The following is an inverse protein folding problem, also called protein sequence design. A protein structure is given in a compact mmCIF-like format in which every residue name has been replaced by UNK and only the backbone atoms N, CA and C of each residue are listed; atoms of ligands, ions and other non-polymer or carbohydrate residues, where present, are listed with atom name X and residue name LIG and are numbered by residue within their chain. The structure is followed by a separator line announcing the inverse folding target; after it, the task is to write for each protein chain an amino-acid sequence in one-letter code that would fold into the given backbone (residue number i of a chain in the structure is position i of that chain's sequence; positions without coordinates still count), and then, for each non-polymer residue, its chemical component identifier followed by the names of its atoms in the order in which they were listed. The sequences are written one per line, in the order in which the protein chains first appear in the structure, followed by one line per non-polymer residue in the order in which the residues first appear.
data_IF_295644092200
#
_entry.id   IF_295644092200
#
_cell.length_a   1.000
_cell.length_b   1.000
_cell.length_c   1.000
_cell.angle_alpha   90.00
_cell.angle_beta   90.00
_cell.angle_gamma   90.00
#
_symmetry.space_group_name_H-M   'P 1'
#
loop_
_entity.id
_entity.type
_entity.pdbx_description
1 polymer ?
#
# COMPACT_ATOMS: atom_id res chain seq x y z
N UNK A 1 -10.98 -45.88 1.56
CA UNK A 1 -10.00 -45.09 2.10
C UNK A 1 -10.74 -44.13 3.11
N UNK A 2 -10.63 -44.26 4.49
CA UNK A 2 -11.69 -43.55 5.25
C UNK A 2 -11.02 -41.73 5.52
N UNK A 3 -11.53 -41.00 4.85
CA UNK A 3 -11.12 -39.19 5.02
C UNK A 3 -11.77 -39.48 6.39
N UNK A 4 -11.30 -39.62 7.33
CA UNK A 4 -10.55 -39.39 8.53
C UNK A 4 -11.28 -37.59 8.76
N UNK A 5 -12.49 -37.13 9.21
CA UNK A 5 -12.82 -35.93 9.53
C UNK A 5 -11.92 -35.25 10.31
N UNK A 6 -11.37 -33.92 9.62
CA UNK A 6 -10.33 -33.45 9.98
C UNK A 6 -10.58 -31.89 11.34
N UNK A 7 -11.96 -32.50 11.61
CA UNK A 7 -11.99 -31.74 12.73
C UNK A 7 -11.68 -31.18 13.45
N UNK A 8 -10.32 -32.51 14.32
CA UNK A 8 -10.01 -32.00 15.60
C UNK A 8 -8.37 -31.40 15.67
N UNK A 9 -8.71 -30.57 14.31
CA UNK A 9 -7.34 -29.52 13.91
C UNK A 9 -7.60 -28.07 13.50
N UNK A 10 -8.97 -27.60 13.73
CA UNK A 10 -9.43 -26.42 13.59
C UNK A 10 -9.21 -25.53 14.67
N UNK A 11 -8.47 -24.62 14.45
CA UNK A 11 -8.26 -23.13 15.46
C UNK A 11 -10.00 -22.70 15.60
N UNK A 12 -10.09 -22.47 16.84
CA UNK A 12 -10.91 -21.17 17.41
C UNK A 12 -11.54 -20.60 16.41
N UNK A 13 -10.60 -19.68 15.55
CA UNK A 13 -10.77 -18.68 14.58
C UNK A 13 -11.71 -19.31 13.36
N UNK A 14 -10.80 -20.11 12.86
CA UNK A 14 -11.38 -21.43 11.66
C UNK A 14 -13.06 -21.86 12.16
N UNK A 15 -13.05 -22.31 13.61
CA UNK A 15 -14.36 -22.59 13.39
C UNK A 15 -15.75 -21.67 13.84
N UNK A 16 -15.31 -20.26 14.31
CA UNK A 16 -16.03 -19.61 14.15
C UNK A 16 -16.24 -18.87 13.00
N UNK A 17 -15.34 -18.76 11.76
CA UNK A 17 -15.62 -18.16 10.35
C UNK A 17 -16.32 -19.66 9.96
N UNK A 18 -16.28 -20.86 10.32
CA UNK A 18 -16.63 -22.36 9.37
C UNK A 18 -18.45 -22.02 10.01
N UNK A 19 -18.28 -21.55 11.34
CA UNK A 19 -19.81 -21.45 11.80
C UNK A 19 -20.32 -19.70 11.08
N UNK A 20 -20.11 -19.30 10.61
CA UNK A 20 -20.38 -17.69 10.35
C UNK A 20 -20.84 -17.71 8.83
N UNK A 21 -19.94 -18.93 7.89
CA UNK A 21 -20.30 -18.94 6.76
C UNK A 21 -21.52 -20.17 6.51
N UNK A 22 -21.61 -21.07 7.46
CA UNK A 22 -22.58 -22.28 7.97
C UNK A 22 -23.96 -21.46 7.96
N UNK A 23 -24.06 -20.03 8.50
CA UNK A 23 -25.22 -19.86 9.09
C UNK A 23 -26.24 -19.13 7.57
N UNK A 24 -25.07 -18.69 6.92
CA UNK A 24 -25.69 -18.11 5.24
C UNK A 24 -25.74 -19.26 4.65
N UNK A 25 -26.61 -19.73 3.56
CA UNK A 25 -26.42 -20.40 2.53
C UNK A 25 -25.80 -19.21 1.60
N UNK A 26 -24.60 -18.92 1.20
CA UNK A 26 -24.29 -17.79 0.43
C UNK A 26 -22.66 -17.50 0.52
N UNK A 27 -22.57 -16.58 -0.35
CA UNK A 27 -21.59 -16.01 -0.37
C UNK A 27 -21.10 -14.77 0.27
N UNK A 28 -19.90 -14.77 1.48
CA UNK A 28 -19.62 -13.97 2.42
C UNK A 28 -18.45 -12.95 2.21
N UNK A 29 -18.15 -11.71 1.98
CA UNK A 29 -16.97 -10.95 1.85
C UNK A 29 -16.29 -10.47 3.24
N UNK A 30 -14.56 -10.20 3.03
CA UNK A 30 -14.37 -9.90 4.26
C UNK A 30 -14.93 -8.93 5.16
N UNK A 31 -15.50 -7.96 4.73
CA UNK A 31 -16.26 -7.53 5.66
C UNK A 31 -17.46 -7.56 6.69
N UNK A 32 -18.14 -8.51 6.00
CA UNK A 32 -19.36 -9.21 6.01
C UNK A 32 -18.83 -10.79 7.13
N UNK A 33 -17.65 -10.80 7.03
CA UNK A 33 -17.19 -12.15 7.84
C UNK A 33 -16.66 -11.26 8.94
N UNK A 34 -16.10 -10.16 9.05
CA UNK A 34 -15.62 -9.38 10.04
C UNK A 34 -17.04 -9.11 11.36
N UNK A 35 -17.82 -8.56 10.60
CA UNK A 35 -19.43 -8.23 11.69
C UNK A 35 -19.92 -9.62 11.54
N UNK A 36 -19.84 -10.90 11.17
CA UNK A 36 -20.45 -12.14 11.48
C UNK A 36 -20.06 -12.85 12.24
N UNK A 37 -18.46 -12.38 12.45
CA UNK A 37 -17.75 -13.18 13.88
C UNK A 37 -17.32 -12.48 14.73
N UNK A 38 -17.16 -11.11 14.81
CA UNK A 38 -16.86 -9.98 15.70
C UNK A 38 -15.33 -10.27 16.00
N UNK A 39 -14.57 -10.96 15.29
CA UNK A 39 -13.11 -10.96 15.22
C UNK A 39 -12.46 -9.90 14.64
N UNK A 40 -11.51 -9.10 15.08
CA UNK A 40 -10.61 -8.43 13.86
C UNK A 40 -10.37 -9.02 12.38
N UNK A 41 -10.34 -8.33 11.51
CA UNK A 41 -9.71 -8.33 10.13
C UNK A 41 -8.76 -8.88 9.81
N UNK A 42 -7.72 -9.27 10.56
CA UNK A 42 -6.42 -10.03 10.70
C UNK A 42 -6.42 -10.91 11.17
N UNK A 43 -7.59 -11.65 12.34
CA UNK A 43 -7.83 -12.88 12.50
C UNK A 43 -8.59 -14.13 11.40
N UNK A 44 -9.72 -12.75 11.08
CA UNK A 44 -10.65 -13.59 9.98
C UNK A 44 -9.58 -13.35 8.67
N UNK A 45 -8.95 -12.95 8.01
CA UNK A 45 -7.76 -12.85 7.15
C UNK A 45 -6.79 -14.38 7.57
N UNK A 46 -6.43 -14.43 8.81
CA UNK A 46 -5.55 -15.24 9.14
C UNK A 46 -6.57 -17.03 8.68
N UNK A 47 -7.72 -17.11 9.88
CA UNK A 47 -8.60 -17.89 9.62
C UNK A 47 -9.15 -18.24 8.14
N UNK A 48 -9.31 -17.49 7.47
CA UNK A 48 -9.40 -17.70 6.25
C UNK A 48 -8.73 -18.22 5.35
N UNK A 49 -7.02 -17.61 5.56
CA UNK A 49 -6.11 -18.19 4.77
C UNK A 49 -5.63 -19.51 5.04
N UNK A 50 -5.87 -20.52 6.29
CA UNK A 50 -5.85 -21.72 6.77
C UNK A 50 -7.24 -22.69 5.98
N UNK A 51 -8.52 -22.14 6.29
CA UNK A 51 -9.01 -23.01 5.57
C UNK A 51 -9.38 -23.21 4.45
N UNK A 52 -8.76 -21.77 3.53
CA UNK A 52 -8.24 -22.07 1.83
C UNK A 52 -7.40 -23.14 2.07
N UNK A 53 -6.29 -22.87 2.37
CA UNK A 53 -4.83 -23.76 2.84
C UNK A 53 -5.08 -25.65 2.91
N UNK A 54 -6.42 -25.72 3.36
CA UNK A 54 -7.55 -26.72 4.03
C UNK A 54 -8.79 -27.76 3.14
N UNK A 55 -8.94 -26.69 1.84
CA UNK A 55 -9.80 -26.70 0.77
C UNK A 55 -11.48 -26.57 1.46
N UNK A 56 -11.40 -26.03 2.61
CA UNK A 56 -12.64 -26.13 3.55
C UNK A 56 -13.44 -24.69 2.79
N UNK A 57 -12.88 -23.63 2.41
CA UNK A 57 -13.45 -22.50 1.86
C UNK A 57 -12.57 -22.05 0.68
N UNK A 58 -13.67 -21.81 -0.74
CA UNK A 58 -13.33 -21.36 -1.56
C UNK A 58 -13.21 -19.83 -1.95
N UNK A 59 -12.25 -19.29 -2.88
CA UNK A 59 -12.49 -18.32 -3.41
C UNK A 59 -13.76 -17.46 -4.33
N UNK A 60 -14.69 -17.29 -4.20
CA UNK A 60 -15.63 -17.08 -5.01
C UNK A 60 -16.00 -16.18 -5.71
N UNK A 61 -15.44 -14.90 -4.99
CA UNK A 61 -15.45 -13.38 -5.96
C UNK A 61 -14.28 -13.05 -5.43
N UNK A 62 -13.44 -11.99 -6.64
CA UNK A 62 -12.63 -11.15 -5.78
C UNK A 62 -12.65 -9.75 -6.90
N UNK A 63 -12.92 -8.62 -6.05
CA UNK A 63 -13.47 -7.18 -6.34
C UNK A 63 -12.37 -6.45 -6.29
N UNK A 64 -11.40 -6.18 -7.04
CA UNK A 64 -10.49 -5.12 -6.87
C UNK A 64 -11.51 -3.43 -7.07
N UNK A 65 -11.63 -2.45 -6.16
CA UNK A 65 -12.45 -1.69 -6.31
C UNK A 65 -10.89 -0.37 -5.88
N UNK A 66 -10.61 0.14 -6.58
CA UNK A 66 -9.82 1.70 -6.60
C UNK A 66 -10.51 2.50 -6.14
N UNK A 67 -9.81 3.10 -4.99
CA UNK A 67 -10.96 4.56 -3.83
C UNK A 67 -9.58 5.67 -4.33
N UNK A 68 -10.20 6.55 -3.94
CA UNK A 68 -9.67 8.40 -3.78
C UNK A 68 -10.34 8.83 -2.21
N UNK A 69 -9.31 8.81 -1.64
CA UNK A 69 -9.20 9.94 -0.37
C UNK A 69 -8.10 10.84 -0.08
N UNK A 70 -8.43 11.99 0.49
CA UNK A 70 -8.02 12.96 0.82
C UNK A 70 -6.73 12.97 2.05
N UNK A 71 -5.41 13.29 1.55
CA UNK A 71 -4.59 13.31 2.21
C UNK A 71 -4.56 14.41 3.21
N UNK A 72 -3.16 14.51 4.55
CA UNK A 72 -3.05 15.51 5.50
C UNK A 72 -2.84 16.83 4.75
N UNK A 73 -2.37 16.60 3.20
CA UNK A 73 -1.53 17.66 2.79
C UNK A 73 -3.91 18.12 1.74
N UNK A 74 -4.12 17.10 1.73
CA UNK A 74 -5.42 17.30 0.91
C UNK A 74 -6.43 18.05 1.59
N UNK A 75 -6.13 17.96 3.37
CA UNK A 75 -7.08 18.46 4.23
C UNK A 75 -6.77 19.84 4.43
N UNK A 76 -5.42 20.16 4.38
CA UNK A 76 -5.13 21.39 4.43
C UNK A 76 -5.74 22.12 3.44
N UNK A 77 -5.52 21.70 2.21
CA UNK A 77 -5.62 22.56 0.89
C UNK A 77 -7.73 22.81 1.29
N UNK A 78 -8.37 21.61 1.65
CA UNK A 78 -10.07 21.91 1.59
C UNK A 78 -10.16 22.90 2.81
N UNK A 79 -9.21 23.01 3.81
CA UNK A 79 -9.78 24.30 4.97
C UNK A 79 -8.98 25.13 4.83
N UNK A 80 -7.99 25.37 3.81
CA UNK A 80 -7.43 26.79 3.43
C UNK A 80 -7.43 26.97 1.67
N UNK A 81 -6.88 27.32 1.12
CA UNK A 81 -6.63 27.40 0.03
C UNK A 81 -5.63 26.10 -0.55
N UNK A 82 -5.75 25.50 -1.99
CA UNK A 82 -4.97 25.02 -2.59
C UNK A 82 -3.59 26.54 -3.26
N UNK A 83 -2.87 25.42 -3.84
CA UNK A 83 -1.48 26.44 -4.53
C UNK A 83 -2.10 27.34 -5.36
N UNK A 84 -3.13 26.74 -6.47
CA UNK A 84 -3.86 27.25 -7.77
C UNK A 84 -4.70 28.82 -6.81
N UNK A 85 -5.88 28.65 -5.96
CA UNK A 85 -6.12 29.49 -5.23
C UNK A 85 -5.80 30.34 -4.57
N UNK A 86 -4.20 29.71 -3.74
CA UNK A 86 -3.95 31.31 -2.87
C UNK A 86 -3.43 31.94 -3.79
N UNK A 87 -2.56 31.62 -4.82
CA UNK A 87 -1.95 32.37 -5.64
C UNK A 87 -2.65 33.60 -6.06
N UNK A 88 -4.27 32.77 -7.37
CA UNK A 88 -5.07 33.82 -7.39
C UNK A 88 -5.53 35.01 -6.34
N UNK A 89 -6.06 34.47 -5.03
CA UNK A 89 -6.20 35.25 -4.35
C UNK A 89 -5.09 36.00 -3.79
N UNK A 90 -4.21 35.98 -3.87
CA UNK A 90 -3.17 36.94 -3.20
C UNK A 90 -2.37 37.94 -4.20
N UNK A 91 -2.79 37.71 -5.74
CA UNK A 91 -2.31 38.48 -6.86
C UNK A 91 -3.70 39.21 -6.61
N UNK A 92 -4.75 38.94 -6.37
CA UNK A 92 -5.89 40.01 -6.24
C UNK A 92 -5.92 41.00 -5.38
N UNK A 93 -5.47 40.35 -3.64
CA UNK A 93 -5.49 41.40 -3.31
C UNK A 93 -4.23 42.51 -3.29
N UNK A 94 -3.24 41.79 -3.83
CA UNK A 94 -2.27 42.75 -3.99
C UNK A 94 -2.24 44.01 -5.16
N UNK A 95 -3.27 43.51 -6.21
CA UNK A 95 -3.84 44.65 -7.09
C UNK A 95 -4.48 45.32 -6.07
N UNK A 96 -5.69 44.97 -5.19
CA UNK A 96 -6.44 45.73 -4.88
C UNK A 96 -5.36 46.90 -3.79
N UNK A 97 -4.21 46.38 -3.46
CA UNK A 97 -3.70 47.54 -2.60
C UNK A 97 -2.66 47.81 -3.46
N UNK A 98 -2.83 48.29 -4.68
CA UNK A 98 -1.74 49.05 -5.64
C UNK A 98 -0.81 48.26 -5.46
N UNK A 99 -0.07 47.07 -4.63
CA UNK A 99 1.43 46.00 -5.08
C UNK A 99 1.07 45.60 -6.35
N UNK A 100 2.57 45.36 -6.29
CA UNK A 100 2.85 44.24 -7.64
C UNK A 100 3.06 43.27 -6.91
N UNK A 101 2.73 41.90 -7.23
CA UNK A 101 3.51 40.74 -6.88
C UNK A 101 4.01 40.07 -7.59
N UNK A 102 5.43 39.62 -7.92
CA UNK A 102 6.21 38.69 -8.29
C UNK A 102 6.48 37.30 -8.09
N UNK A 103 6.94 36.44 -9.03
CA UNK A 103 6.85 34.57 -9.01
C UNK A 103 7.94 35.00 -7.49
N UNK A 104 9.06 35.75 -7.00
CA UNK A 104 9.81 35.45 -6.34
C UNK A 104 9.11 35.77 -4.86
N UNK A 105 8.64 37.22 -5.06
CA UNK A 105 7.67 37.27 -3.74
C UNK A 105 6.93 35.87 -3.37
N UNK A 106 6.20 35.47 -3.85
CA UNK A 106 5.18 34.23 -4.30
C UNK A 106 5.76 32.52 -3.47
N UNK A 107 6.94 32.94 -4.13
CA UNK A 107 8.10 32.14 -3.69
C UNK A 107 8.72 32.18 -2.10
N UNK A 108 8.88 33.42 -1.89
CA UNK A 108 9.58 33.25 -0.35
C UNK A 108 8.60 33.41 0.95
N UNK A 109 7.26 33.58 0.39
CA UNK A 109 6.01 33.13 0.90
C UNK A 109 5.90 32.30 2.37
N UNK A 110 6.86 31.00 1.92
CA UNK A 110 7.03 29.99 2.73
C UNK A 110 5.60 28.98 3.36
N UNK A 111 4.68 29.52 2.62
CA UNK A 111 3.58 29.13 2.50
C UNK A 111 3.13 27.52 2.02
N UNK A 112 4.22 27.43 0.39
CA UNK A 112 4.03 25.78 -0.22
C UNK A 112 5.87 25.93 -0.53
N UNK A 113 5.88 24.82 -1.35
CA UNK A 113 7.18 24.42 -1.82
C UNK A 113 7.04 25.17 -3.61
N UNK A 114 8.86 25.86 -3.50
CA UNK A 114 9.15 26.48 -4.58
C UNK A 114 8.78 26.07 -5.67
N UNK A 115 8.86 24.73 -6.23
CA UNK A 115 7.83 23.48 -7.20
C UNK A 115 6.85 23.95 -7.15
N UNK A 116 6.00 23.98 -6.26
CA UNK A 116 4.52 23.88 -6.35
C UNK A 116 3.82 24.71 -7.06
N UNK A 117 4.51 26.14 -6.33
CA UNK A 117 4.05 27.25 -6.88
C UNK A 117 4.72 27.48 -8.26
N UNK A 118 5.80 27.18 -8.83
CA UNK A 118 6.13 26.83 -10.19
C UNK A 118 5.38 26.38 -11.13
N UNK A 119 4.50 25.01 -10.44
CA UNK A 119 3.84 24.27 -11.24
C UNK A 119 2.21 24.85 -11.60
N UNK A 120 1.84 25.62 -10.31
CA UNK A 120 0.60 26.29 -9.82
C UNK A 120 0.54 27.43 -10.96
N UNK A 121 2.04 28.37 -11.15
CA UNK A 121 2.10 29.44 -11.66
C UNK A 121 1.64 29.05 -13.16
N UNK A 122 2.96 28.00 -13.57
CA UNK A 122 2.72 27.48 -14.82
C UNK A 122 1.56 27.19 -15.64
N UNK A 123 0.50 26.47 -14.92
CA UNK A 123 -0.41 25.92 -14.93
C UNK A 123 -1.89 26.99 -15.24
N UNK A 124 -1.56 27.82 -14.09
CA UNK A 124 -2.94 29.13 -14.38
C UNK A 124 -2.18 30.35 -15.72
N UNK A 125 -1.06 30.57 -15.99
CA UNK A 125 -0.51 30.78 -17.01
C UNK A 125 -1.50 30.43 -18.85
N UNK A 126 -1.23 28.75 -18.35
CA UNK A 126 -1.71 28.49 -19.29
C UNK A 126 -2.80 28.51 -19.87
N UNK A 127 -3.82 28.60 -18.52
CA UNK A 127 -5.57 28.57 -18.37
C UNK A 127 -5.83 30.20 -18.59
N UNK A 128 -4.71 31.31 -18.52
CA UNK A 128 -4.89 32.51 -19.26
C UNK A 128 -5.62 33.33 -17.84
N UNK A 129 -5.48 32.19 -16.87
CA UNK A 129 -6.26 33.15 -15.58
C UNK A 129 -5.05 34.24 -14.49
N UNK A 130 -3.86 34.43 -15.22
CA UNK A 130 -2.78 35.01 -14.98
C UNK A 130 -1.88 35.35 -15.67
N UNK A 131 -1.53 36.62 -15.77
CA UNK A 131 -0.81 36.85 -17.03
C UNK A 131 0.74 37.30 -16.42
N UNK A 132 1.99 37.40 -17.49
CA UNK A 132 3.41 38.02 -16.90
C UNK A 132 3.09 40.02 -17.50
N UNK A 133 3.40 40.76 -16.47
CA UNK A 133 3.10 42.31 -17.30
C UNK A 133 4.25 42.71 -16.99
N UNK A 134 4.73 43.74 -17.66
CA UNK A 134 5.84 43.88 -17.64
C UNK A 134 6.96 44.07 -16.31
N UNK A 135 8.30 43.67 -16.08
CA UNK A 135 9.26 43.85 -15.39
C UNK A 135 8.83 42.71 -14.30
N UNK A 136 8.02 41.52 -14.92
CA UNK A 136 7.91 40.16 -13.99
C UNK A 136 7.05 39.92 -12.80
N UNK A 137 5.69 41.16 -12.76
CA UNK A 137 4.69 41.25 -12.17
C UNK A 137 3.84 40.25 -12.74
N UNK A 138 3.18 39.51 -11.51
CA UNK A 138 1.34 38.84 -12.05
C UNK A 138 0.24 39.46 -12.01
N UNK A 139 -0.43 39.66 -13.31
CA UNK A 139 -1.86 39.99 -12.86
C UNK A 139 -2.54 39.18 -13.38
N UNK A 140 -3.76 39.32 -12.66
CA UNK A 140 -5.24 38.27 -12.38
C UNK A 140 -6.04 39.09 -13.81
N UNK A 141 -6.17 38.31 -15.14
CA UNK A 141 -6.87 38.83 -16.27
C UNK A 141 -8.39 38.66 -15.98
N UNK A 142 -8.83 38.08 -14.96
CA UNK A 142 -10.18 38.14 -14.64
C UNK A 142 -10.93 36.76 -15.17
N UNK A 143 -10.10 35.54 -15.70
CA UNK A 143 -10.89 34.72 -16.38
C UNK A 143 -10.76 33.48 -15.28
N UNK A 144 -11.59 32.38 -14.89
CA UNK A 144 -11.47 31.43 -13.69
C UNK A 144 -10.48 30.32 -14.48
N UNK A 145 -9.93 29.87 -13.66
CA UNK A 145 -8.93 28.91 -13.44
C UNK A 145 -10.21 27.56 -13.89
N UNK A 146 -9.93 26.81 -14.82
CA UNK A 146 -11.07 25.90 -14.45
C UNK A 146 -10.41 24.00 -13.77
N UNK A 147 -9.28 24.55 -13.83
CA UNK A 147 -8.36 23.77 -13.00
C UNK A 147 -8.54 23.68 -11.37
N UNK A 148 -8.53 25.07 -10.64
CA UNK A 148 -8.66 25.41 -9.85
C UNK A 148 -10.36 25.00 -9.11
N UNK A 149 -11.37 25.43 -9.94
CA UNK A 149 -12.63 24.63 -9.44
C UNK A 149 -12.80 23.67 -9.51
N UNK A 150 -12.53 23.22 -10.44
CA UNK A 150 -12.53 21.34 -10.30
C UNK A 150 -11.55 21.12 -9.52
N UNK A 151 -10.62 21.76 -9.13
CA UNK A 151 -9.39 20.57 -7.58
C UNK A 151 -10.61 21.13 -6.30
N UNK A 152 -11.13 22.40 -6.16
CA UNK A 152 -11.89 22.76 -5.18
C UNK A 152 -13.58 21.67 -4.75
N UNK A 153 -13.76 21.80 -5.51
CA UNK A 153 -15.18 20.37 -5.79
C UNK A 153 -14.77 19.28 -6.00
N UNK A 154 -13.46 18.56 -6.39
CA UNK A 154 -13.17 17.12 -5.98
C UNK A 154 -12.74 17.26 -4.15
N UNK A 155 -12.02 18.44 -4.04
CA UNK A 155 -11.56 18.12 -2.44
C UNK A 155 -13.01 18.30 -1.44
N UNK A 156 -13.82 18.82 -2.00
CA UNK A 156 -15.38 18.86 -0.97
C UNK A 156 -15.90 17.78 -1.22
N UNK A 157 -15.95 16.95 -2.40
CA UNK A 157 -16.46 15.80 -2.64
C UNK A 157 -15.76 14.30 -2.21
N UNK A 158 -14.39 14.47 -1.77
CA UNK A 158 -13.52 13.52 -1.41
C UNK A 158 -13.10 13.88 0.33
N UNK A 159 -14.04 14.72 0.61
CA UNK A 159 -13.67 15.16 2.03
C UNK A 159 -14.80 14.75 2.95
N UNK A 160 -15.96 14.29 2.31
CA UNK A 160 -17.11 13.38 2.93
C UNK A 160 -16.69 11.85 2.95
N UNK A 161 -15.39 11.62 2.77
CA UNK A 161 -14.89 10.67 2.62
C UNK A 161 -14.41 9.70 1.43
N UNK A 162 -13.68 8.51 1.61
CA UNK A 162 -13.11 7.98 0.33
C UNK A 162 -13.94 7.59 -0.46
N UNK A 163 -14.43 7.44 -1.72
CA UNK A 163 -14.75 7.18 -2.80
C UNK A 163 -14.50 6.40 -3.95
N UNK A 164 -15.19 5.66 -4.91
CA UNK A 164 -14.15 4.84 -6.21
C UNK A 164 -14.34 6.30 -7.13
N UNK A 165 -13.25 5.62 -7.46
CA UNK A 165 -12.52 6.26 -8.94
C UNK A 165 -13.41 6.21 -9.61
N UNK A 166 -14.14 5.41 -10.19
CA UNK A 166 -15.30 5.13 -10.64
C UNK A 166 -16.53 6.23 -11.25
N UNK A 167 -16.82 6.75 -9.62
CA UNK A 167 -17.89 7.49 -9.38
C UNK A 167 -17.99 9.03 -9.77
N UNK A 168 -16.11 9.08 -10.15
CA UNK A 168 -15.87 10.12 -10.90
C UNK A 168 -15.70 10.12 -12.72
N UNK A 169 -16.36 11.46 -13.25
CA UNK A 169 -15.86 11.73 -14.62
C UNK A 169 -14.95 11.82 -15.21
N UNK A 170 -14.59 11.06 -16.46
CA UNK A 170 -13.16 10.48 -16.74
C UNK A 170 -12.63 11.68 -16.55
N UNK A 171 -12.59 13.14 -17.18
CA UNK A 171 -12.07 14.16 -16.89
C UNK A 171 -11.03 14.35 -15.08
N UNK A 172 -12.44 14.24 -14.29
CA UNK A 172 -12.04 14.96 -12.81
C UNK A 172 -10.93 13.15 -12.54
N UNK A 173 -11.66 12.52 -12.79
CA UNK A 173 -10.71 10.80 -13.03
C UNK A 173 -8.80 11.77 -13.45
N UNK A 174 -8.76 12.18 -14.50
CA UNK A 174 -7.54 12.84 -14.82
C UNK A 174 -6.96 13.88 -13.81
N UNK A 175 -7.74 15.04 -13.04
CA UNK A 175 -7.49 15.83 -12.44
C UNK A 175 -6.87 15.08 -10.80
N UNK A 176 -7.70 13.91 -10.82
CA UNK A 176 -7.27 12.86 -9.56
C UNK A 176 -5.94 12.39 -9.77
N UNK A 177 -5.71 12.02 -10.91
CA UNK A 177 -4.51 10.74 -10.89
C UNK A 177 -3.23 11.55 -10.99
N UNK A 178 -3.46 13.21 -11.43
CA UNK A 178 -2.38 14.07 -11.95
C UNK A 178 -2.39 14.80 -10.71
N UNK A 179 -2.96 14.70 -9.17
CA UNK A 179 -2.75 15.40 -8.39
C UNK A 179 -2.93 14.73 -6.81
N UNK A 180 -2.70 13.11 -7.81
CA UNK A 180 -2.77 12.09 -6.31
C UNK A 180 -0.80 11.40 -6.04
N UNK A 181 -0.75 11.29 -4.99
CA UNK A 181 0.90 10.86 -4.14
C UNK A 181 1.28 10.19 -5.10
N UNK A 182 2.55 10.36 -5.55
CA UNK A 182 3.36 9.26 -6.60
C UNK A 182 4.55 8.84 -6.06
N UNK A 183 5.26 7.97 -6.43
CA UNK A 183 6.24 7.56 -5.73
C UNK A 183 7.48 8.57 -5.89
N UNK A 184 7.70 9.25 -4.47
CA UNK A 184 8.60 10.07 -4.33
C UNK A 184 7.93 11.56 -4.15
N UNK A 185 6.63 11.53 -4.38
CA UNK A 185 6.26 12.75 -4.20
C UNK A 185 5.04 12.38 -3.42
N UNK A 186 5.01 12.69 -1.56
CA UNK A 186 3.98 12.49 -1.09
C UNK A 186 3.29 13.71 -0.04
N UNK A 187 3.80 15.02 -1.16
CA UNK A 187 2.98 16.17 -0.73
C UNK A 187 1.93 16.43 -1.83
N UNK A 188 0.99 15.82 -1.89
CA UNK A 188 0.41 15.94 -3.04
C UNK A 188 -1.33 15.96 -2.43
N UNK A 189 -2.68 16.37 -2.84
CA UNK A 189 -3.96 15.90 -1.68
C UNK A 189 -4.48 14.90 -2.03
N UNK A 190 -4.74 14.45 -3.30
CA UNK A 190 -5.55 12.73 -2.81
C UNK A 190 -4.15 11.50 -2.93
N UNK A 191 -4.33 10.61 -2.62
CA UNK A 191 -4.01 9.15 -2.39
C UNK A 191 -4.92 8.49 -3.15
N UNK A 192 -4.88 7.46 -3.96
CA UNK A 192 -5.44 6.53 -4.69
C UNK A 192 -5.03 5.35 -4.46
N UNK A 193 -5.60 4.23 -3.62
CA UNK A 193 -4.92 2.88 -3.44
C UNK A 193 -6.39 2.18 -3.64
N UNK A 194 -5.45 0.86 -4.04
CA UNK A 194 -6.57 -0.47 -4.30
C UNK A 194 -7.00 -0.99 -3.09
N UNK A 195 -8.29 -1.55 -3.31
CA UNK A 195 -8.71 -2.29 -2.02
C UNK A 195 -9.96 -3.67 -2.77
N UNK A 196 -9.35 -4.54 -2.00
CA UNK A 196 -9.61 -5.48 -2.86
C UNK A 196 -10.54 -6.44 -1.51
N UNK A 197 -11.82 -6.53 -2.10
CA UNK A 197 -12.58 -7.11 -1.49
C UNK A 197 -12.77 -8.70 -1.92
N UNK A 198 -12.61 -10.17 -0.93
CA UNK A 198 -12.74 -10.98 -1.27
C UNK A 198 -14.29 -11.70 -0.83
N UNK A 199 -14.93 -12.57 -2.01
CA UNK A 199 -15.76 -13.04 -1.62
C UNK A 199 -15.43 -14.70 -0.94
N UNK A 200 -15.86 -15.48 -0.24
CA UNK A 200 -15.83 -16.68 0.51
C UNK A 200 -17.08 -17.66 0.20
N UNK A 201 -17.12 -18.62 -0.13
CA UNK A 201 -17.75 -19.41 -0.03
C UNK A 201 -17.63 -20.98 0.27
N UNK A 202 -18.60 -21.81 1.51
CA UNK A 202 -17.77 -23.56 2.02
C UNK A 202 -17.87 -24.56 0.67
N UNK A 203 -17.18 -25.16 0.77
CA UNK A 203 -16.73 -26.14 -0.23
C UNK A 203 -17.66 -27.90 0.01
N UNK A 204 -17.70 -28.22 -0.36
CA UNK A 204 -18.67 -29.59 0.36
C UNK A 204 -17.90 -30.32 1.07
N UNK A 205 -16.54 -29.94 1.64
CA UNK A 205 -16.27 -30.42 2.51
C UNK A 205 -16.10 -29.54 4.10
N UNK A 206 -16.14 -28.94 3.33
CA UNK A 206 -16.76 -27.46 4.76
C UNK A 206 -17.77 -27.67 4.96
N UNK A 207 -18.90 -27.74 4.25
CA UNK A 207 -20.28 -27.93 4.79
C UNK A 207 -20.62 -28.78 5.38
N UNK A 208 -20.35 -30.50 4.82
CA UNK A 208 -20.06 -31.72 5.82
C UNK A 208 -19.19 -31.63 7.20
N UNK A 209 -18.32 -30.74 7.32
CA UNK A 209 -18.26 -30.50 8.25
C UNK A 209 -18.90 -29.86 9.71
N UNK A 210 -19.58 -28.39 9.42
CA UNK A 210 -20.11 -27.57 9.92
C UNK A 210 -21.08 -28.49 11.25
N UNK A 211 -21.85 -30.18 11.07
CA UNK A 211 -22.55 -30.35 11.72
C UNK A 211 -21.68 -31.11 13.28
N UNK A 212 -20.35 -31.59 12.62
CA UNK A 212 -19.33 -31.50 13.46
C UNK A 212 -18.17 -30.88 14.22
N UNK A 213 -18.62 -29.74 14.30
CA UNK A 213 -18.24 -28.37 15.07
C UNK A 213 -18.76 -28.38 16.37
N UNK A 214 -17.52 -29.05 17.18
CA UNK A 214 -18.08 -28.69 18.80
C UNK A 214 -17.85 -27.26 19.04
N UNK A 215 -18.87 -27.45 20.19
CA UNK A 215 -19.09 -25.56 20.80
C UNK A 215 -17.68 -25.57 22.12
N UNK A 216 -17.16 -24.71 21.86
CA UNK A 216 -16.12 -24.49 22.54
C UNK A 216 -15.05 -24.81 22.20
N UNK A 217 -14.06 -23.96 22.01
CA UNK A 217 -12.78 -24.22 22.51
C UNK A 217 -12.35 -25.52 23.36
N UNK A 218 -11.77 -26.73 22.87
CA UNK A 218 -11.09 -27.23 24.23
C UNK A 218 -10.13 -26.36 24.20
N UNK A 219 -9.72 -26.38 25.76
CA UNK A 219 -8.43 -25.87 26.06
C UNK A 219 -7.24 -26.42 25.43
N UNK A 220 -6.91 -26.76 24.27
CA UNK A 220 -6.26 -27.48 23.74
C UNK A 220 -4.59 -26.66 23.86
N UNK A 221 -3.58 -26.77 24.02
CA UNK A 221 -2.65 -26.39 24.51
C UNK A 221 -1.70 -26.39 23.46
N UNK A 222 -1.52 -25.20 22.99
CA UNK A 222 -0.61 -25.17 21.63
C UNK A 222 0.64 -25.48 21.48
N UNK A 223 1.76 -25.08 22.75
CA UNK A 223 2.77 -25.22 23.31
C UNK A 223 3.02 -25.44 24.99
N UNK A 224 3.66 -26.72 24.72
CA UNK A 224 4.18 -27.31 25.98
C UNK A 224 5.10 -26.14 26.72
N UNK A 225 5.05 -25.46 27.76
CA UNK A 225 5.48 -24.55 28.76
C UNK A 225 6.25 -25.22 29.72
N UNK A 226 7.17 -24.64 30.48
CA UNK A 226 8.18 -25.08 31.51
C UNK A 226 6.86 -25.61 32.61
N UNK A 227 6.42 -24.00 32.82
CA UNK A 227 5.26 -24.33 33.87
C UNK A 227 4.22 -25.58 33.97
N UNK A 228 4.03 -26.10 33.11
CA UNK A 228 3.35 -27.25 32.27
C UNK A 228 4.26 -28.77 32.72
N UNK A 229 5.41 -28.38 32.73
CA UNK A 229 6.67 -29.38 32.92
C UNK A 229 7.08 -29.59 34.32
N UNK A 230 6.87 -28.47 34.93
CA UNK A 230 6.72 -28.60 36.42
C UNK A 230 6.22 -29.36 37.20
N UNK A 231 4.34 -28.77 36.51
CA UNK A 231 3.68 -28.95 37.47
C UNK A 231 2.71 -30.39 37.04
N UNK A 232 3.21 -31.26 36.00
CA UNK A 232 2.95 -32.39 35.42
C UNK A 232 1.41 -32.66 34.74
N UNK A 233 0.85 -31.50 34.43
CA UNK A 233 -0.52 -31.14 34.01
C UNK A 233 -0.90 -31.20 32.98
N UNK A 234 0.33 -31.02 31.73
CA UNK A 234 1.12 -31.95 30.38
C UNK A 234 0.18 -33.00 30.22
N UNK A 235 0.31 -33.88 31.71
CA UNK A 235 -0.48 -35.27 30.71
C UNK A 235 -1.98 -36.04 31.01
N UNK A 236 -2.53 -34.76 31.36
CA UNK A 236 -3.99 -34.72 31.51
C UNK A 236 -4.88 -33.58 30.39
N UNK A 237 -3.78 -32.79 29.51
CA UNK A 237 -4.02 -32.09 28.71
C UNK A 237 -4.13 -32.29 27.21
N UNK A 238 -4.85 -32.18 26.13
CA UNK A 238 -5.15 -31.89 24.24
C UNK A 238 -3.82 -31.20 24.13
N UNK A 239 -2.85 -31.76 23.37
CA UNK A 239 -2.48 -30.79 22.44
C UNK A 239 -3.04 -30.74 21.40
N UNK A 240 -2.89 -29.00 20.69
CA UNK A 240 -2.97 -29.46 19.16
C UNK A 240 -2.26 -29.84 18.61
N UNK A 241 -3.15 -30.50 17.28
CA UNK A 241 -1.71 -31.60 16.68
C UNK A 241 -1.26 -30.41 15.68
N UNK A 242 0.03 -30.36 15.70
CA UNK A 242 0.39 -29.94 14.37
C UNK A 242 0.86 -30.05 13.05
N UNK A 243 0.27 -28.77 11.91
CA UNK A 243 -0.38 -29.05 10.35
C UNK A 243 1.27 -28.92 9.86
N UNK A 244 1.43 -30.35 9.46
CA UNK A 244 2.86 -30.44 8.43
C UNK A 244 2.42 -29.75 7.11
N UNK A 245 1.09 -29.45 6.66
CA UNK A 245 1.09 -29.00 5.20
C UNK A 245 1.18 -27.30 5.67
N UNK A 246 1.05 -26.44 6.62
CA UNK A 246 0.99 -25.06 7.10
C UNK A 246 2.66 -24.96 6.83
N UNK A 247 3.15 -24.23 5.90
CA UNK A 247 4.16 -22.95 5.48
C UNK A 247 4.80 -22.91 6.52
N UNK A 248 5.64 -22.91 7.54
CA UNK A 248 6.60 -21.94 8.82
C UNK A 248 7.02 -20.93 8.45
N UNK A 249 6.97 -20.36 9.71
CA UNK A 249 7.07 -18.72 9.86
C UNK A 249 8.86 -18.52 8.59
N UNK A 250 9.26 -17.93 8.10
CA UNK A 250 10.43 -17.83 7.26
C UNK A 250 11.27 -17.31 9.14
N UNK A 251 12.70 -17.58 8.81
CA UNK A 251 13.58 -17.09 9.82
C UNK A 251 13.86 -16.30 8.68
N UNK A 252 14.11 -14.65 9.16
CA UNK A 252 15.02 -13.45 8.81
C UNK A 252 16.55 -13.92 9.11
N UNK A 253 17.00 -14.61 8.24
CA UNK A 253 18.46 -14.38 8.35
C UNK A 253 19.50 -13.61 7.34
N UNK A 254 20.45 -13.19 7.71
CA UNK A 254 21.44 -12.20 6.84
C UNK A 254 21.51 -12.94 5.51
N UNK A 255 21.83 -12.78 4.39
CA UNK A 255 22.53 -13.14 3.72
C UNK A 255 23.16 -12.49 2.91
N UNK A 256 24.15 -12.94 2.23
CA UNK A 256 24.99 -12.01 1.16
C UNK A 256 24.57 -11.89 0.20
N UNK A 257 25.32 -11.15 -0.52
CA UNK A 257 24.88 -10.64 -1.90
C UNK A 257 24.91 -11.36 -2.93
N UNK A 258 24.51 -11.79 -3.74
CA UNK A 258 24.30 -13.33 -4.66
C UNK A 258 25.88 -12.46 -5.97
N UNK A 259 25.62 -11.80 -6.48
CA UNK A 259 27.23 -11.26 -6.88
C UNK A 259 28.09 -11.35 -6.26
N UNK A 260 28.29 -10.56 -4.82
CA UNK A 260 29.60 -11.16 -3.94
C UNK A 260 30.09 -12.62 -4.06
N UNK A 261 29.11 -13.22 -3.97
CA UNK A 261 29.29 -14.73 -3.45
C UNK A 261 29.84 -15.61 -4.46
N UNK A 262 29.34 -14.85 -5.71
CA UNK A 262 29.53 -15.55 -7.38
C UNK A 262 31.17 -15.20 -7.37
N UNK A 263 31.59 -13.66 -6.80
CA UNK A 263 32.82 -13.36 -7.19
C UNK A 263 34.09 -13.94 -6.33
N UNK A 264 33.22 -14.50 -5.04
CA UNK A 264 34.23 -14.75 -4.27
C UNK A 264 34.32 -16.70 -4.38
N UNK A 265 33.48 -17.39 -5.05
CA UNK A 265 33.88 -18.65 -5.48
C UNK A 265 34.46 -19.03 -6.78
N UNK A 266 34.41 -17.52 -7.66
CA UNK A 266 35.52 -17.71 -8.44
C UNK A 266 37.00 -17.38 -8.48
N UNK A 267 36.80 -16.15 -7.03
CA UNK A 267 38.67 -16.13 -6.52
C UNK A 267 39.03 -17.21 -6.07
N UNK A 268 37.92 -18.13 -5.28
CA UNK A 268 38.47 -19.17 -4.29
C UNK A 268 39.35 -20.36 -5.43
N UNK A 269 38.45 -20.47 -6.82
CA UNK A 269 38.52 -21.65 -7.78
C UNK A 269 39.70 -21.05 -8.05
N UNK A 270 40.38 -19.90 -8.96
CA UNK A 270 41.27 -19.76 -9.49
C UNK A 270 42.44 -19.47 -8.55
N UNK A 271 42.33 -19.18 -7.37
CA UNK A 271 43.77 -19.63 -6.61
C UNK A 271 43.98 -20.50 -6.16
N UNK A 272 42.45 -21.51 -5.94
CA UNK A 272 43.16 -23.10 -6.09
C UNK A 272 44.05 -24.19 -6.86
N UNK A 273 43.87 -23.28 -7.59
CA UNK A 273 44.40 -23.67 -9.58
C UNK A 273 45.47 -22.96 -9.18
N UNK A 274 46.45 -22.09 -8.12
CA UNK A 274 47.50 -21.63 -8.00
C UNK A 274 47.67 -20.37 -9.16
N UNK A 275 46.45 -19.82 -9.40
CA UNK A 275 46.47 -18.10 -9.61
C UNK A 275 46.68 -17.43 -8.34
N UNK A 276 47.24 -16.00 -8.75
CA UNK A 276 47.65 -15.21 -7.81
C UNK A 276 46.41 -13.87 -8.24
N UNK A 277 46.10 -13.29 -7.10
CA UNK A 277 44.63 -12.55 -7.02
C UNK A 277 45.65 -10.97 -7.68
N UNK A 278 45.24 -10.74 -8.88
CA UNK A 278 46.00 -8.89 -8.97
C UNK A 278 44.80 -8.02 -8.94
N UNK A 279 45.05 -6.67 -8.17
CA UNK A 279 44.96 -5.70 -7.77
C UNK A 279 44.96 -4.38 -8.56
N UNK A 280 43.73 -3.52 -8.92
CA UNK A 280 44.22 -2.37 -9.79
C UNK A 280 43.23 -0.99 -9.13
N UNK A 281 43.39 -0.19 -9.67
CA UNK A 281 42.65 1.20 -9.55
C UNK A 281 41.20 0.79 -10.05
N UNK A 282 40.06 1.57 -9.47
CA UNK A 282 38.92 2.26 -10.38
C UNK A 282 39.14 2.89 -11.53
N UNK A 283 40.06 3.81 -11.96
CA UNK A 283 40.46 4.55 -12.98
C UNK A 283 41.79 3.95 -13.30
N UNK A 284 41.74 4.00 -14.41
CA UNK A 284 43.02 3.11 -15.13
C UNK A 284 43.47 4.46 -16.29
N UNK A 285 44.64 4.87 -16.96
CA UNK A 285 45.24 5.74 -17.76
C UNK A 285 44.64 5.02 -19.06
N UNK A 286 44.46 5.55 -19.83
CA UNK A 286 43.79 5.50 -21.49
C UNK A 286 45.18 4.46 -21.99
N UNK A 287 46.18 4.86 -22.02
CA UNK A 287 47.09 4.54 -22.33
C UNK A 287 47.51 2.70 -21.98
N UNK A 288 46.99 2.28 -20.18
CA UNK A 288 47.02 1.15 -20.04
C UNK A 288 45.70 0.28 -20.73
N UNK A 289 44.24 0.56 -20.66
CA UNK A 289 42.98 0.16 -20.43
C UNK A 289 43.19 0.29 -22.67
N UNK A 290 43.66 1.13 -23.35
CA UNK A 290 44.15 1.08 -24.99
C UNK A 290 45.35 0.36 -25.27
N UNK A 291 46.29 1.03 -25.34
CA UNK A 291 47.33 1.46 -25.97
C UNK A 291 48.27 0.25 -25.88
N UNK A 292 48.21 0.16 -24.74
CA UNK A 292 48.93 -1.52 -23.87
C UNK A 292 48.82 -3.25 -24.39
N UNK A 293 47.14 -2.76 -24.75
CA UNK A 293 46.55 -4.18 -25.14
C UNK A 293 46.78 -4.30 -27.13
N UNK A 294 47.14 -3.01 -27.17
CA UNK A 294 46.87 -3.18 -29.05
C UNK A 294 45.44 -2.64 -29.44
N UNK A 295 44.73 -2.45 -28.95
CA UNK A 295 43.37 -2.14 -29.65
C UNK A 295 43.29 -0.73 -30.38
N UNK A 296 43.26 -0.50 -31.64
CA UNK A 296 43.12 0.33 -32.31
C UNK A 296 42.18 1.39 -32.29
#
# INVERSE_FOLDING_TARGET
MSSSTNTESLHPLEIQVLKALGKQEGLLTDPQLVDHTGLAASQVSMAVGWLLTKDLVSLASEKTTTYVSLTEVGTQFHQQASPLEWIVQSVKSAAQDGTSLTVKNLQTSETFQPTELSRAIGLLKKEEAIQLATGGALEVTGKPSPTSDRLRTLLNRVYEGPQPITDFSPDEQGTLRQYSVKRGNTQEPFRIDDHTERGYRLTPAGHSLIPHLRDGAAEEISQLTPELLKDGSWRNRIFRKYSISLRPPRLAVGRRHPYREFLDSVKHKLTSMGFQEMRGELVETEFWDMDALYMP
#
